data_IF_346702687915
#
_entry.id   IF_346702687915
#
_cell.length_a   1.000
_cell.length_b   1.000
_cell.length_c   1.000
_cell.angle_alpha   90.00
_cell.angle_beta   90.00
_cell.angle_gamma   90.00
#
_symmetry.space_group_name_H-M   'P 1'
#
loop_
_entity.id
_entity.type
_entity.pdbx_description
1 polymer ?
#
# COMPACT_ATOMS: atom_id res chain seq x y z
N UNK A 1 7.63 -0.57 -5.40
CA UNK A 1 8.07 -1.61 -4.16
C UNK A 1 6.98 -1.53 -2.84
N UNK A 2 6.73 -0.75 -2.29
CA UNK A 2 5.37 -0.43 -1.60
C UNK A 2 4.04 -0.96 -2.12
N UNK A 3 3.83 -0.21 -3.58
CA UNK A 3 2.56 -0.88 -3.87
C UNK A 3 2.45 -2.29 -4.81
N UNK A 4 3.86 -2.86 -4.89
CA UNK A 4 3.76 -4.47 -5.21
C UNK A 4 3.76 -5.18 -4.26
N UNK A 5 4.44 -4.66 -3.25
CA UNK A 5 4.09 -5.42 -1.78
C UNK A 5 2.76 -5.42 -0.57
N UNK A 6 1.80 -4.17 -1.27
CA UNK A 6 0.49 -4.53 -1.17
C UNK A 6 -0.28 -5.37 -1.69
N UNK A 7 -0.23 -5.27 -3.26
CA UNK A 7 -0.75 -5.95 -3.89
C UNK A 7 -0.45 -7.42 -3.75
N UNK A 8 0.61 -8.02 -3.53
CA UNK A 8 1.26 -9.32 -2.85
C UNK A 8 0.79 -9.88 -1.78
N UNK A 9 -0.02 -9.04 -0.73
CA UNK A 9 0.32 -9.27 0.54
C UNK A 9 1.26 -9.01 0.88
N UNK A 10 2.21 -8.80 1.12
CA UNK A 10 3.69 -8.66 1.67
C UNK A 10 4.28 -7.71 2.21
N UNK A 11 3.00 -6.84 2.83
CA UNK A 11 3.23 -6.09 3.75
C UNK A 11 3.65 -6.63 5.19
N UNK A 12 4.46 -5.52 5.89
CA UNK A 12 4.62 -5.89 7.35
C UNK A 12 3.58 -5.08 8.12
N UNK A 13 3.22 -5.91 9.20
CA UNK A 13 2.40 -5.38 10.28
C UNK A 13 2.77 -4.17 10.72
N UNK A 14 1.96 -3.36 11.01
CA UNK A 14 2.63 -1.84 12.22
C UNK A 14 2.90 -2.32 13.20
N UNK A 15 2.84 -3.16 14.23
CA UNK A 15 3.12 -3.96 15.11
C UNK A 15 4.49 -4.50 15.50
N UNK A 16 4.91 -5.16 14.23
CA UNK A 16 6.27 -6.26 14.02
C UNK A 16 7.39 -5.30 13.70
N UNK A 17 6.61 -3.73 12.62
CA UNK A 17 7.34 -2.46 12.88
C UNK A 17 8.05 -1.75 14.00
N UNK A 18 7.08 -1.80 14.73
CA UNK A 18 7.07 -1.83 16.36
C UNK A 18 7.93 -2.62 16.93
N UNK A 19 8.39 -3.52 16.96
CA UNK A 19 9.08 -4.53 17.78
C UNK A 19 10.50 -4.04 17.39
N UNK A 20 10.79 -4.87 16.00
CA UNK A 20 12.30 -4.75 15.15
C UNK A 20 12.08 -4.35 13.70
N UNK A 21 13.18 -3.92 13.65
CA UNK A 21 13.36 -3.55 11.92
C UNK A 21 14.09 -5.01 11.42
N UNK A 22 13.43 -5.13 10.07
CA UNK A 22 14.36 -6.53 9.19
C UNK A 22 16.09 -6.18 9.16
N UNK A 23 16.09 -7.39 9.33
CA UNK A 23 17.86 -7.25 9.06
C UNK A 23 18.13 -7.18 7.50
N UNK A 24 17.68 -7.68 6.87
CA UNK A 24 17.76 -8.13 5.23
C UNK A 24 17.18 -6.07 4.46
N UNK A 25 18.56 -6.40 3.77
CA UNK A 25 18.00 -4.86 3.35
C UNK A 25 17.27 -4.83 2.41
N UNK A 26 16.19 -5.95 1.80
CA UNK A 26 15.07 -5.49 1.19
C UNK A 26 13.99 -5.27 1.73
N UNK A 27 14.40 -6.26 3.34
CA UNK A 27 13.16 -6.31 4.42
C UNK A 27 13.24 -4.73 5.35
N UNK A 28 14.59 -3.61 5.17
CA UNK A 28 14.37 -2.17 5.96
C UNK A 28 14.13 -1.14 4.41
N UNK A 29 14.22 -1.94 3.29
CA UNK A 29 13.55 -0.69 2.15
C UNK A 29 12.28 -0.92 2.57
N UNK A 30 11.67 -2.05 2.31
CA UNK A 30 10.30 -2.21 2.50
C UNK A 30 9.82 -1.08 3.78
N UNK A 31 10.34 -1.52 4.93
CA UNK A 31 9.69 -0.76 6.31
C UNK A 31 10.05 0.25 6.14
N UNK A 32 11.25 1.31 5.49
CA UNK A 32 11.12 2.35 5.42
C UNK A 32 10.12 3.17 4.30
N UNK A 33 9.65 2.04 3.37
CA UNK A 33 8.87 2.92 2.64
C UNK A 33 7.30 2.79 3.05
N UNK A 34 6.98 1.76 3.68
CA UNK A 34 6.14 1.42 4.93
C UNK A 34 5.68 2.88 5.56
N UNK A 35 6.45 2.99 6.60
CA UNK A 35 6.97 4.07 7.38
C UNK A 35 6.57 6.03 7.09
N UNK A 36 7.20 5.79 5.55
CA UNK A 36 7.49 6.73 5.40
C UNK A 36 5.46 7.30 4.50
N UNK A 37 5.09 6.20 4.48
CA UNK A 37 3.44 5.99 3.30
C UNK A 37 2.98 6.06 4.72
N UNK A 38 2.92 5.53 5.75
CA UNK A 38 2.25 5.87 6.53
C UNK A 38 2.42 7.21 7.40
N UNK A 39 3.01 8.09 7.19
CA UNK A 39 2.72 8.98 7.43
C UNK A 39 2.35 10.05 6.63
N UNK A 40 2.44 9.94 5.60
CA UNK A 40 2.11 11.18 4.44
C UNK A 40 0.40 10.10 4.75
N UNK A 41 -0.14 8.68 5.07
CA UNK A 41 -1.49 8.69 4.88
C UNK A 41 -2.00 9.27 6.41
N UNK A 42 -1.26 9.51 7.30
CA UNK A 42 -1.54 9.80 9.15
C UNK A 42 -1.87 11.91 8.31
N UNK A 43 -0.87 12.40 7.63
CA UNK A 43 -0.95 13.45 7.65
C UNK A 43 -2.19 14.00 6.84
N UNK A 44 -2.55 13.27 5.43
CA UNK A 44 -3.52 13.20 4.89
C UNK A 44 -4.97 13.16 5.60
N UNK A 45 -5.31 11.97 6.12
CA UNK A 45 -6.20 11.83 7.29
C UNK A 45 -6.63 12.58 8.15
N UNK A 46 -5.82 12.55 8.71
CA UNK A 46 -5.77 13.43 10.15
C UNK A 46 -4.99 14.67 10.88
N UNK A 47 -4.30 14.95 9.74
CA UNK A 47 -3.81 16.62 9.37
C UNK A 47 -2.04 16.26 10.57
N UNK A 48 -1.72 17.57 10.24
CA UNK A 48 -0.22 17.87 10.52
C UNK A 48 -0.05 17.73 12.01
N UNK A 49 -1.22 18.12 12.91
CA UNK A 49 -1.22 18.43 14.18
C UNK A 49 -1.56 16.74 14.81
N UNK A 50 -1.53 15.52 14.29
CA UNK A 50 -1.61 14.66 14.61
C UNK A 50 -0.47 13.74 15.07
N UNK A 51 0.96 14.01 13.26
CA UNK A 51 2.26 13.60 13.37
C UNK A 51 2.73 14.88 14.69
N UNK A 52 2.60 15.74 15.07
CA UNK A 52 3.08 16.60 16.16
C UNK A 52 2.46 15.45 17.58
N UNK A 53 1.50 15.11 17.74
CA UNK A 53 1.09 14.60 19.41
C UNK A 53 1.79 13.69 19.22
N UNK A 54 2.05 12.66 17.63
CA UNK A 54 2.57 11.50 18.10
C UNK A 54 4.08 11.59 18.41
N UNK A 55 5.21 12.23 17.92
CA UNK A 55 6.23 12.93 18.07
C UNK A 55 6.17 13.23 19.82
N UNK A 56 5.76 13.87 20.15
CA UNK A 56 5.36 14.32 21.94
C UNK A 56 5.25 13.30 22.47
N UNK A 57 4.48 11.84 21.66
CA UNK A 57 4.13 11.11 22.14
C UNK A 57 5.72 9.82 22.75
N UNK A 58 6.15 9.93 21.28
CA UNK A 58 7.19 9.26 21.57
C UNK A 58 8.14 9.07 22.57
N UNK A 59 8.77 11.31 21.98
CA UNK A 59 9.26 11.66 23.12
C UNK A 59 9.27 11.74 24.53
N UNK A 60 7.89 11.48 24.86
CA UNK A 60 7.53 11.10 26.38
C UNK A 60 7.71 9.87 26.96
N UNK A 61 8.41 8.80 26.02
CA UNK A 61 8.89 7.24 26.08
C UNK A 61 7.62 6.44 25.99
N UNK A 62 6.60 6.84 25.58
CA UNK A 62 5.30 6.27 25.28
C UNK A 62 5.90 4.76 24.29
N UNK A 63 5.13 3.88 24.52
CA UNK A 63 5.75 2.70 23.57
C UNK A 63 4.75 2.68 22.28
N UNK A 64 5.41 2.57 21.28
CA UNK A 64 4.62 2.81 20.18
C UNK A 64 2.97 2.20 20.00
N UNK A 65 2.32 1.23 20.02
CA UNK A 65 0.72 1.17 20.44
C UNK A 65 0.30 2.33 21.05
N UNK A 66 0.79 2.40 22.52
CA UNK A 66 0.08 3.18 22.83
C UNK A 66 -0.12 5.42 22.56
N UNK A 67 1.37 5.35 22.03
CA UNK A 67 1.46 6.23 21.40
C UNK A 67 0.62 6.79 20.33
N UNK A 68 0.23 5.63 19.59
CA UNK A 68 -0.60 5.93 18.53
C UNK A 68 -2.08 5.87 18.95
N UNK A 69 -2.35 5.20 19.69
CA UNK A 69 -4.07 4.89 20.83
C UNK A 69 -4.23 6.11 21.11
N UNK A 70 -3.13 7.46 21.99
CA UNK A 70 -3.28 8.23 22.25
C UNK A 70 -3.42 9.52 21.52
N UNK A 71 -2.22 9.70 20.43
CA UNK A 71 -2.40 10.61 19.64
C UNK A 71 -3.50 10.68 18.69
N UNK A 72 -3.94 9.04 17.97
CA UNK A 72 -5.14 9.53 17.07
C UNK A 72 -6.47 9.03 17.63
N UNK A 73 -6.56 8.26 19.06
CA UNK A 73 -8.03 7.70 19.15
C UNK A 73 -8.46 6.41 18.60
N UNK A 74 -6.89 5.92 18.31
CA UNK A 74 -7.44 4.65 17.48
C UNK A 74 -6.84 3.43 17.85
N UNK A 75 -6.56 2.03 17.97
CA UNK A 75 -5.74 1.32 17.93
C UNK A 75 -4.59 1.03 16.70
N UNK A 76 -3.47 0.93 17.14
CA UNK A 76 -2.49 0.43 16.28
C UNK A 76 -2.89 -0.57 14.96
N UNK A 77 -4.12 -1.72 15.13
CA UNK A 77 -3.82 -2.73 14.28
C UNK A 77 -5.27 -2.18 13.41
N UNK A 78 -5.96 -1.12 14.09
CA UNK A 78 -7.33 -0.38 12.81
C UNK A 78 -6.49 0.27 12.41
N UNK A 79 -5.45 1.18 12.61
CA UNK A 79 -4.52 2.46 11.71
C UNK A 79 -3.97 1.50 10.85
N UNK A 80 -3.87 0.71 10.76
CA UNK A 80 -3.03 -0.68 9.45
C UNK A 80 -4.28 -1.11 8.96
N UNK A 81 -5.29 -1.30 9.27
CA UNK A 81 -6.13 -1.85 8.14
C UNK A 81 -6.82 -0.46 7.57
N UNK A 82 -7.41 0.51 8.36
CA UNK A 82 -7.90 1.52 7.64
C UNK A 82 -6.37 2.20 6.41
N UNK A 83 -5.34 2.02 6.53
CA UNK A 83 -3.95 2.48 5.51
C UNK A 83 -4.26 1.89 5.06
N UNK A 84 -4.51 -0.06 4.73
CA UNK A 84 -4.78 -1.17 3.73
C UNK A 84 -5.59 -0.88 2.64
N UNK A 85 -6.60 -0.14 3.18
CA UNK A 85 -8.53 -0.14 2.80
C UNK A 85 -7.67 1.09 1.43
N UNK A 86 -7.08 2.05 2.07
CA UNK A 86 -6.62 3.38 0.84
C UNK A 86 -6.35 2.35 -0.46
N UNK A 87 -5.45 1.49 -0.23
CA UNK A 87 -5.11 1.01 -1.44
C UNK A 87 -5.72 0.10 -2.63
N UNK A 88 -6.85 -0.96 -1.74
CA UNK A 88 -7.65 -2.01 -1.70
C UNK A 88 -8.85 -0.81 -3.13
N UNK A 89 -9.07 1.03 -3.02
CA UNK A 89 -9.88 1.07 -3.54
C UNK A 89 -9.39 1.59 -5.11
N UNK A 90 -8.09 0.99 -5.54
CA UNK A 90 -7.98 1.06 -6.75
C UNK A 90 -8.85 -0.38 -7.20
N UNK A 91 -9.54 0.24 -8.07
CA UNK A 91 -10.76 -0.74 -8.77
C UNK A 91 -10.04 -1.97 -9.20
N UNK A 92 -10.54 -3.25 -8.93
CA UNK A 92 -9.72 -4.59 -9.38
C UNK A 92 -9.65 -4.70 -10.66
N UNK A 93 -10.86 -4.58 -11.45
CA UNK A 93 -11.48 -4.48 -12.61
C UNK A 93 -10.72 -4.10 -13.88
N UNK A 94 -9.69 -2.42 -13.16
CA UNK A 94 -8.73 -1.45 -13.90
C UNK A 94 -7.48 -1.89 -14.07
N UNK A 95 -7.24 -2.18 -13.28
CA UNK A 95 -5.88 -2.87 -13.12
C UNK A 95 -5.79 -4.08 -13.85
N UNK A 96 -7.02 -5.19 -13.77
CA UNK A 96 -6.66 -6.19 -14.32
C UNK A 96 -7.10 -6.08 -15.69
N UNK A 97 -7.42 -5.35 -16.19
CA UNK A 97 -7.34 -4.74 -17.65
C UNK A 97 -5.86 -4.36 -18.24
N UNK A 98 -5.26 -3.36 -17.27
CA UNK A 98 -3.86 -2.80 -17.32
C UNK A 98 -3.06 -3.72 -17.50
N UNK A 99 -2.82 -4.86 -16.44
CA UNK A 99 -1.88 -5.95 -16.63
C UNK A 99 -2.19 -6.51 -17.65
N UNK A 100 -3.32 -7.10 -18.52
CA UNK A 100 -3.49 -7.89 -19.10
C UNK A 100 -3.25 -7.40 -20.57
N UNK A 101 -3.60 -6.17 -20.66
CA UNK A 101 -3.76 -5.27 -21.77
C UNK A 101 -2.87 -5.81 -22.99
N UNK A 102 -1.49 -6.14 -23.22
CA UNK A 102 -0.94 -6.89 -23.68
C UNK A 102 -1.95 -8.21 -24.54
N UNK A 103 -2.49 -8.67 -24.20
CA UNK A 103 -2.55 -10.31 -24.46
C UNK A 103 -4.30 -9.56 -25.02
N UNK A 104 -4.93 -8.47 -24.41
CA UNK A 104 -6.32 -8.39 -25.32
C UNK A 104 -5.66 -7.63 -26.59
N UNK A 105 -4.57 -6.49 -26.92
CA UNK A 105 -4.07 -6.52 -27.94
C UNK A 105 -3.75 -7.55 -28.99
N UNK A 106 -2.80 -8.71 -28.50
CA UNK A 106 -3.14 -9.88 -29.32
C UNK A 106 -3.79 -10.39 -29.99
N UNK A 107 -5.04 -10.54 -28.90
CA UNK A 107 -6.89 -11.45 -29.13
C UNK A 107 -6.76 -10.47 -30.34
N UNK A 108 -6.84 -9.26 -30.32
CA UNK A 108 -7.70 -8.02 -31.25
C UNK A 108 -7.06 -8.38 -32.58
N UNK A 109 -5.01 -8.48 -32.97
CA UNK A 109 -4.54 -8.43 -33.88
C UNK A 109 -4.95 -9.29 -34.80
N UNK A 110 -5.15 -10.83 -34.14
CA UNK A 110 -5.14 -11.86 -34.09
C UNK A 110 -6.86 -11.71 -35.28
N UNK A 111 -8.18 -11.20 -34.46
CA UNK A 111 -9.07 -11.18 -35.38
C UNK A 111 -9.48 -10.44 -35.85
N UNK A 112 -8.22 -9.50 -35.94
CA UNK A 112 -8.60 -8.47 -37.22
C UNK A 112 -7.49 -9.12 -38.49
N UNK A 113 -6.88 -10.18 -38.23
CA UNK A 113 -5.85 -10.47 -39.26
C UNK A 113 -7.02 -11.61 -39.52
N UNK A 114 -8.05 -12.33 -38.80
CA UNK A 114 -8.85 -13.53 -39.64
C UNK A 114 -9.70 -12.88 -39.94
N UNK A 115 -10.18 -11.96 -40.02
CA UNK A 115 -11.17 -10.94 -40.83
C UNK A 115 -10.92 -10.69 -42.11
N UNK A 116 -9.55 -10.55 -42.31
CA UNK A 116 -8.69 -9.72 -43.32
C UNK A 116 -8.41 -10.96 -44.36
N UNK A 117 -8.32 -11.89 -43.54
CA UNK A 117 -8.09 -13.45 -44.48
C UNK A 117 -8.92 -14.19 -44.90
N UNK A 118 -10.36 -13.51 -44.32
CA UNK A 118 -11.77 -14.19 -45.01
C UNK A 118 -12.52 -12.90 -45.73
N UNK A 119 -11.89 -11.49 -45.42
CA UNK A 119 -12.19 -10.75 -47.44
C UNK A 119 -11.30 -10.98 -48.36
N UNK A 120 -10.51 -11.83 -47.61
CA UNK A 120 -9.63 -11.96 -49.06
C UNK A 120 -9.93 -13.45 -50.14
N UNK A 121 -10.83 -14.40 -49.51
CA UNK A 121 -11.28 -15.58 -50.27
C UNK A 121 -12.57 -14.69 -50.61
#
# INVERSE_FOLDING_TARGET
VLETAVSNQATMPFTDLCEQLPASVNGRMLATAQSADLIRYIQEQYGNQKIRDLVDAYAEGVDCTRGVENSLNLSLPTLNQNWLDTYQIRMPLLQFLIDNSIWFWLILGILVLMVLLIWKV
#
